data_IF_352221091122
#
_entry.id   IF_352221091122
#
_cell.length_a   1.000
_cell.length_b   1.000
_cell.length_c   1.000
_cell.angle_alpha   90.00
_cell.angle_beta   90.00
_cell.angle_gamma   90.00
#
_symmetry.space_group_name_H-M   'P 1'
#
loop_
_entity.id
_entity.type
_entity.pdbx_description
1 polymer ?
#
# COMPACT_ATOMS: atom_id res chain seq x y z
N UNK A 1 -6.61 28.87 2.04
CA UNK A 1 -7.02 28.21 3.61
C UNK A 1 -6.09 28.83 4.94
N UNK A 2 -7.37 30.24 5.03
CA UNK A 2 -6.72 30.27 6.52
C UNK A 2 -8.71 30.06 7.38
N UNK A 3 -8.64 29.55 7.98
CA UNK A 3 -9.89 30.00 9.48
C UNK A 3 -10.43 29.09 8.23
N UNK A 4 -10.14 27.43 9.21
CA UNK A 4 -10.50 26.23 9.80
C UNK A 4 -10.16 26.17 11.27
N UNK A 5 -11.52 26.42 12.16
CA UNK A 5 -11.39 26.39 13.06
C UNK A 5 -10.80 24.55 14.02
N UNK A 6 -9.53 25.03 14.46
CA UNK A 6 -9.39 23.10 15.11
C UNK A 6 -10.41 23.32 16.64
N UNK A 7 -11.35 22.39 16.42
CA UNK A 7 -11.47 21.74 17.17
C UNK A 7 -10.83 20.14 17.79
N UNK A 8 -10.27 20.61 18.95
CA UNK A 8 -9.14 20.11 20.21
C UNK A 8 -9.11 18.28 19.72
N UNK A 9 -8.26 18.20 19.20
CA UNK A 9 -7.87 16.79 19.03
C UNK A 9 -7.86 16.09 20.37
N UNK A 10 -8.98 15.22 20.89
CA UNK A 10 -8.99 14.55 21.93
C UNK A 10 -7.83 13.16 21.83
N UNK A 11 -7.29 13.04 22.93
CA UNK A 11 -5.75 12.24 22.50
C UNK A 11 -6.04 11.08 21.35
N UNK A 12 -5.35 11.40 20.29
CA UNK A 12 -5.42 9.99 19.62
C UNK A 12 -4.82 8.70 20.06
N UNK A 13 -5.70 7.73 20.83
CA UNK A 13 -4.83 6.63 21.12
C UNK A 13 -4.32 6.15 19.69
N UNK A 14 -2.90 6.27 19.98
CA UNK A 14 -2.14 5.96 18.64
C UNK A 14 -2.26 4.04 19.71
N UNK A 15 -2.83 3.45 19.03
CA UNK A 15 -2.53 1.95 19.42
C UNK A 15 -1.41 1.42 18.43
N UNK A 16 -0.54 0.99 19.40
CA UNK A 16 0.75 0.36 18.84
C UNK A 16 0.43 -0.44 18.05
N UNK A 17 -0.08 -0.28 16.69
CA UNK A 17 0.79 -1.63 16.06
C UNK A 17 2.12 -1.47 15.97
N UNK A 18 2.26 -2.74 16.74
CA UNK A 18 4.11 -2.87 17.11
C UNK A 18 4.89 -2.54 15.47
N UNK A 19 5.39 -1.53 15.18
CA UNK A 19 6.11 -1.45 13.85
C UNK A 19 7.61 -1.86 14.44
N UNK A 20 7.66 -3.21 14.32
CA UNK A 20 9.11 -3.55 15.35
C UNK A 20 10.54 -3.22 14.44
N UNK A 21 10.20 -2.74 13.06
CA UNK A 21 11.06 -2.34 12.17
C UNK A 21 10.69 -1.36 10.80
N UNK A 22 11.09 -0.06 10.50
CA UNK A 22 10.77 0.28 9.60
C UNK A 22 11.63 -0.01 7.84
N UNK A 23 11.07 -0.45 6.76
CA UNK A 23 12.20 -0.41 5.60
C UNK A 23 12.01 0.66 4.86
N UNK A 24 12.89 0.75 4.40
CA UNK A 24 13.85 1.61 3.05
C UNK A 24 14.14 1.01 2.34
N UNK A 25 14.31 1.31 0.69
CA UNK A 25 15.29 1.15 0.40
C UNK A 25 16.39 1.72 0.15
N UNK A 26 17.64 0.98 0.00
CA UNK A 26 18.68 1.74 -0.18
C UNK A 26 19.31 2.61 -0.83
N UNK A 27 17.96 2.35 -1.69
CA UNK A 27 18.46 4.25 -2.84
C UNK A 27 17.90 5.28 -1.71
N UNK A 28 17.82 5.20 -0.93
CA UNK A 28 16.75 6.75 -0.24
C UNK A 28 18.43 7.14 0.28
N UNK A 29 19.28 6.94 0.16
CA UNK A 29 20.51 7.45 1.14
C UNK A 29 21.33 8.53 -0.26
N UNK A 30 20.70 8.11 -1.58
CA UNK A 30 20.87 9.30 -2.57
C UNK A 30 19.86 10.56 -2.94
N UNK A 31 19.33 10.36 -1.82
CA UNK A 31 18.22 11.61 -1.75
C UNK A 31 18.55 12.40 -0.59
N UNK A 32 18.34 13.99 -0.66
CA UNK A 32 18.67 15.18 0.24
C UNK A 32 18.37 14.99 1.38
N UNK A 33 16.99 14.37 1.16
CA UNK A 33 15.95 14.35 2.50
C UNK A 33 16.57 12.78 3.46
N UNK A 34 17.44 12.28 3.21
CA UNK A 34 17.64 11.22 3.78
C UNK A 34 18.29 11.51 4.97
N UNK A 35 18.97 12.43 5.42
CA UNK A 35 19.84 13.07 6.63
C UNK A 35 18.99 13.40 7.87
N UNK A 36 17.80 14.36 6.90
CA UNK A 36 16.37 14.76 7.78
C UNK A 36 15.73 13.34 8.48
N UNK A 37 15.18 12.53 7.90
CA UNK A 37 14.50 11.49 7.78
C UNK A 37 15.41 10.50 9.10
N UNK A 38 16.23 10.08 8.43
CA UNK A 38 17.97 9.60 9.41
C UNK A 38 17.29 10.11 10.85
N UNK A 39 17.81 11.42 11.34
CA UNK A 39 17.61 12.02 12.32
C UNK A 39 16.42 12.16 12.94
N UNK A 40 15.33 12.03 12.21
CA UNK A 40 14.50 11.58 13.12
C UNK A 40 14.01 10.20 13.95
N UNK A 41 14.27 9.23 12.76
CA UNK A 41 14.40 8.21 13.29
C UNK A 41 14.93 8.17 14.35
N UNK A 42 15.92 7.92 14.54
CA UNK A 42 17.30 7.87 16.05
C UNK A 42 16.80 8.80 16.73
N UNK A 43 16.34 10.36 16.73
CA UNK A 43 15.97 11.03 17.89
C UNK A 43 15.07 10.48 18.37
N UNK A 44 13.96 9.66 17.59
CA UNK A 44 12.56 8.92 18.21
C UNK A 44 12.97 7.51 18.43
N UNK A 45 13.81 6.81 18.55
CA UNK A 45 14.17 5.98 18.92
C UNK A 45 13.73 4.61 18.34
N UNK A 46 13.43 5.25 16.78
CA UNK A 46 12.86 4.31 15.78
C UNK A 46 13.34 3.08 14.65
N UNK A 47 13.38 2.10 14.99
CA UNK A 47 14.06 0.96 14.41
C UNK A 47 14.21 0.91 12.86
N UNK A 48 14.89 0.99 12.33
CA UNK A 48 14.95 1.16 10.75
C UNK A 48 15.80 0.13 9.99
N UNK A 49 15.74 -0.34 8.70
CA UNK A 49 16.62 -0.97 7.95
C UNK A 49 16.36 -0.54 6.49
N UNK A 50 17.70 -0.35 6.40
CA UNK A 50 18.22 -0.12 4.54
C UNK A 50 17.77 -2.01 4.16
N UNK A 51 17.33 -1.87 2.43
CA UNK A 51 16.76 -3.01 1.92
C UNK A 51 17.99 -2.71 1.07
N UNK A 52 18.87 -4.10 1.07
CA UNK A 52 19.91 -4.07 0.04
C UNK A 52 19.46 -4.65 -1.28
N UNK A 53 19.97 -4.63 -2.53
CA UNK A 53 19.61 -5.47 -3.81
C UNK A 53 18.23 -4.53 -4.32
N UNK A 54 17.42 -3.45 -3.35
CA UNK A 54 16.35 -3.26 -4.09
C UNK A 54 16.84 -2.12 -5.53
N UNK A 55 15.81 -2.41 -6.28
CA UNK A 55 15.85 -1.84 -7.64
C UNK A 55 15.29 -0.43 -8.00
N UNK A 56 14.68 0.19 -6.93
CA UNK A 56 13.51 1.01 -6.81
C UNK A 56 13.58 1.65 -5.46
N UNK A 57 13.29 3.02 -5.23
CA UNK A 57 12.95 3.54 -4.19
C UNK A 57 11.59 3.31 -3.07
N UNK A 58 10.57 2.71 -3.88
CA UNK A 58 9.30 2.64 -3.55
C UNK A 58 9.02 1.17 -2.79
N UNK A 59 9.98 1.10 -1.59
CA UNK A 59 10.00 -0.35 -1.22
C UNK A 59 8.43 -0.78 -0.65
N UNK A 60 7.12 0.62 -0.25
CA UNK A 60 5.58 0.27 -0.03
C UNK A 60 5.36 -0.58 -1.36
N UNK A 61 5.50 -0.60 -2.72
CA UNK A 61 5.65 -1.02 -3.76
C UNK A 61 5.28 -2.58 -4.16
N UNK A 62 6.79 -2.88 -3.74
CA UNK A 62 7.72 -4.50 -4.17
C UNK A 62 7.06 -5.03 -2.98
N UNK A 63 7.45 -4.61 -1.61
CA UNK A 63 7.49 -5.77 -0.82
C UNK A 63 6.43 -6.34 -0.29
N UNK A 64 6.18 -7.42 0.45
CA UNK A 64 4.99 -7.96 0.86
C UNK A 64 4.07 -7.56 1.84
N UNK A 65 2.87 -8.03 1.83
CA UNK A 65 2.00 -7.03 2.44
C UNK A 65 2.16 -7.92 4.08
N UNK A 66 2.39 -7.89 5.04
CA UNK A 66 2.31 -7.79 6.33
C UNK A 66 0.64 -8.31 6.97
N UNK A 67 0.43 -9.04 7.30
CA UNK A 67 -1.08 -9.77 7.78
C UNK A 67 -1.15 -9.73 9.22
N UNK A 68 -2.37 -9.13 9.85
CA UNK A 68 -2.38 -8.68 11.50
C UNK A 68 -1.83 -10.06 11.90
N UNK A 69 -2.11 -11.02 11.87
CA UNK A 69 -0.88 -12.25 12.18
C UNK A 69 -0.14 -12.24 12.29
N UNK A 70 0.79 -11.14 11.69
CA UNK A 70 2.57 -11.35 11.50
C UNK A 70 3.46 -12.16 9.95
N UNK A 71 2.12 -12.80 9.68
CA UNK A 71 2.42 -13.41 8.18
C UNK A 71 2.78 -12.18 7.09
N UNK A 72 3.22 -13.10 5.97
CA UNK A 72 3.48 -12.19 4.61
C UNK A 72 2.66 -12.84 3.85
N UNK A 73 2.38 -12.09 2.98
CA UNK A 73 2.08 -12.49 1.19
C UNK A 73 2.56 -11.52 0.26
N UNK A 74 3.49 -12.54 -0.02
CA UNK A 74 4.14 -11.82 -1.40
C UNK A 74 3.29 -12.05 -2.49
N UNK A 75 3.51 -10.90 -3.70
CA UNK A 75 3.08 -10.95 -4.71
C UNK A 75 3.84 -10.48 -5.85
N UNK A 76 3.17 -10.62 -7.05
CA UNK A 76 4.34 -10.56 -8.18
C UNK A 76 3.90 -9.03 -8.61
N UNK A 77 5.62 -8.33 -8.32
CA UNK A 77 5.65 -7.10 -8.31
C UNK A 77 5.61 -6.69 -10.18
N UNK A 78 4.69 -6.21 -10.88
CA UNK A 78 5.33 -6.11 -12.58
C UNK A 78 4.76 -5.26 -12.98
N UNK A 79 4.12 -3.84 -12.37
CA UNK A 79 3.56 -2.92 -12.58
C UNK A 79 3.31 -2.69 -14.26
N UNK A 80 2.29 -2.24 -14.85
CA UNK A 80 2.15 -2.13 -15.94
C UNK A 80 2.97 -0.31 -16.71
N UNK A 81 2.98 0.67 -15.58
CA UNK A 81 4.02 1.80 -15.80
C UNK A 81 5.33 1.53 -16.15
N UNK A 82 6.36 0.70 -15.28
CA UNK A 82 7.62 0.27 -15.41
C UNK A 82 8.10 -0.99 -16.74
N UNK A 83 7.01 -1.40 -17.33
CA UNK A 83 7.22 -2.19 -18.32
C UNK A 83 8.19 -1.64 -19.50
N UNK A 84 8.73 -0.09 -19.61
CA UNK A 84 9.72 0.01 -20.13
C UNK A 84 11.21 0.29 -19.48
N UNK A 85 10.96 0.05 -18.37
CA UNK A 85 12.48 0.11 -17.67
C UNK A 85 12.17 -0.84 -15.96
N UNK A 86 12.57 -2.14 -17.18
CA UNK A 86 12.52 -3.46 -16.39
C UNK A 86 13.59 -3.79 -15.17
N UNK A 87 14.47 -2.79 -15.10
CA UNK A 87 15.60 -2.92 -14.50
C UNK A 87 15.41 -2.26 -12.87
N UNK A 88 14.32 -1.95 -12.52
CA UNK A 88 13.65 -1.04 -12.05
C UNK A 88 12.74 -1.91 -11.05
N UNK A 89 12.50 -2.99 -11.28
CA UNK A 89 11.63 -3.54 -10.82
C UNK A 89 12.80 -5.15 -9.93
N UNK A 90 12.07 -4.61 -8.91
CA UNK A 90 12.56 -5.52 -7.40
C UNK A 90 11.56 -6.70 -8.04
N UNK A 91 12.56 -7.62 -8.29
CA UNK A 91 11.65 -8.94 -8.55
C UNK A 91 11.45 -10.26 -7.48
N UNK A 92 12.59 -10.32 -6.42
CA UNK A 92 12.52 -10.99 -5.46
C UNK A 92 12.85 -10.14 -4.45
N UNK A 93 11.98 -10.21 -3.49
CA UNK A 93 12.42 -9.49 -1.95
C UNK A 93 12.83 -10.23 -1.43
N UNK A 94 13.52 -12.00 -1.04
CA UNK A 94 13.66 -12.64 -0.46
C UNK A 94 15.40 -12.70 -0.56
N UNK A 95 15.92 -11.48 -1.52
CA UNK A 95 16.97 -10.77 -1.30
C UNK A 95 17.34 -9.49 -0.62
N UNK A 96 16.29 -8.58 -0.75
CA UNK A 96 15.95 -7.26 -0.16
C UNK A 96 15.89 -7.38 1.44
N UNK A 97 15.19 -8.20 2.07
CA UNK A 97 14.55 -9.16 3.34
C UNK A 97 14.86 -10.08 3.84
N UNK A 98 15.30 -10.79 5.02
CA UNK A 98 15.05 -11.87 5.74
C UNK A 98 14.16 -12.37 6.22
N UNK A 99 13.37 -13.38 5.77
CA UNK A 99 11.95 -13.53 5.69
C UNK A 99 12.05 -15.49 6.53
N UNK A 100 13.41 -15.27 6.79
CA UNK A 100 13.62 -17.07 7.24
C UNK A 100 12.87 -17.37 8.37
N UNK A 101 12.76 -16.31 9.58
CA UNK A 101 12.14 -16.74 10.72
C UNK A 101 10.20 -16.01 10.67
N UNK A 102 10.03 -15.65 9.46
CA UNK A 102 8.68 -14.79 9.08
C UNK A 102 7.98 -16.46 7.78
N UNK A 103 6.56 -16.71 8.61
CA UNK A 103 5.81 -17.15 7.60
C UNK A 103 5.59 -16.22 6.19
N UNK A 104 5.85 -16.68 5.13
CA UNK A 104 5.40 -16.24 3.88
C UNK A 104 4.90 -16.70 2.57
N UNK A 105 3.79 -16.52 1.96
CA UNK A 105 3.23 -16.94 1.12
C UNK A 105 3.09 -16.45 -0.06
N UNK A 106 3.49 -17.28 -0.91
CA UNK A 106 2.97 -16.73 -2.42
C UNK A 106 2.06 -16.60 -3.60
N UNK A 107 1.45 -15.46 -3.35
CA UNK A 107 0.20 -15.31 -4.41
C UNK A 107 0.57 -15.05 -6.09
N UNK A 108 -0.33 -15.36 -6.72
CA UNK A 108 0.14 -15.47 -7.88
C UNK A 108 -1.06 -14.34 -9.15
N UNK A 109 -0.70 -13.35 -8.21
CA UNK A 109 -1.41 -12.13 -8.81
C UNK A 109 -0.32 -10.58 -8.84
N UNK A 110 -0.75 -10.28 -10.09
CA UNK A 110 0.42 -9.10 -10.58
C UNK A 110 -0.20 -7.47 -9.93
N UNK A 111 0.26 -7.06 -8.96
CA UNK A 111 -0.41 -6.33 -8.11
C UNK A 111 0.70 -4.93 -7.48
N UNK A 112 0.28 -4.05 -7.35
CA UNK A 112 1.40 -3.00 -6.54
C UNK A 112 1.11 -2.68 -4.76
N UNK A 113 1.60 -2.33 -4.10
CA UNK A 113 1.92 -2.48 -2.49
C UNK A 113 1.38 -1.34 -2.11
N UNK A 114 1.13 -0.08 -3.21
CA UNK A 114 0.16 1.51 -3.40
C UNK A 114 -0.91 0.82 -3.25
N UNK A 115 -1.43 -0.22 -4.29
CA UNK A 115 -2.89 -0.17 -3.89
C UNK A 115 -3.21 -1.27 -3.20
N UNK A 116 -2.57 -1.25 -1.98
CA UNK A 116 -3.37 -2.43 -0.84
C UNK A 116 -3.31 -1.67 0.28
N UNK A 117 -4.96 -1.61 0.69
CA UNK A 117 -5.15 -0.72 2.16
C UNK A 117 -5.57 -1.89 3.17
N UNK A 118 -4.76 -2.16 3.92
CA UNK A 118 -5.71 -3.30 4.75
C UNK A 118 -6.59 -2.56 5.78
N UNK A 119 -7.88 -2.47 5.98
CA UNK A 119 -8.90 -1.90 6.78
C UNK A 119 -9.83 -2.72 7.98
N UNK A 120 -8.83 -2.85 8.59
CA UNK A 120 -9.87 -4.10 9.40
C UNK A 120 -9.58 -5.53 8.73
N UNK A 121 -10.92 -6.19 8.66
CA UNK A 121 -11.80 -7.26 8.10
C UNK A 121 -11.91 -7.44 6.63
N UNK A 122 -11.33 -5.96 6.12
CA UNK A 122 -11.42 -5.27 4.47
C UNK A 122 -10.05 -5.26 4.31
N UNK A 123 -10.06 -5.39 2.80
CA UNK A 123 -8.83 -4.83 2.07
C UNK A 123 -9.36 -3.88 1.05
N UNK A 124 -9.23 -2.99 0.63
CA UNK A 124 -9.57 -2.09 -0.29
C UNK A 124 -8.10 -1.85 -1.54
N UNK A 125 -8.87 -2.47 -2.43
CA UNK A 125 -8.21 -1.82 -4.10
C UNK A 125 -8.81 -1.11 -5.05
N UNK A 126 -8.03 -0.69 -5.76
CA UNK A 126 -8.33 -0.08 -7.03
C UNK A 126 -8.76 -1.29 -7.96
N UNK A 127 -9.20 -1.21 -9.23
CA UNK A 127 -9.96 -2.10 -10.06
C UNK A 127 -8.69 -1.94 -11.02
N UNK A 128 -7.82 -1.62 -11.00
CA UNK A 128 -6.00 -1.47 -11.48
C UNK A 128 -5.71 -3.05 -11.62
N UNK A 129 -5.97 -3.58 -10.48
CA UNK A 129 -5.95 -4.98 -9.95
C UNK A 129 -6.13 -6.18 -10.89
N UNK A 130 -7.48 -5.79 -11.93
CA UNK A 130 -8.55 -6.59 -12.74
C UNK A 130 -7.77 -6.30 -14.18
N UNK A 131 -7.48 -5.23 -14.23
CA UNK A 131 -6.65 -4.64 -15.52
C UNK A 131 -4.91 -5.22 -15.72
N UNK A 132 -4.93 -5.14 -14.67
CA UNK A 132 -2.88 -6.18 -14.80
C UNK A 132 -2.81 -7.48 -14.79
N UNK A 133 -4.57 -7.96 -14.48
CA UNK A 133 -4.65 -9.64 -14.64
C UNK A 133 -5.69 -10.19 -15.22
N UNK A 134 -5.77 -9.69 -16.74
CA UNK A 134 -6.70 -10.08 -17.70
C UNK A 134 -6.89 -11.48 -17.86
N UNK A 135 -6.01 -12.67 -17.51
CA UNK A 135 -5.96 -14.10 -17.92
C UNK A 135 -6.32 -14.60 -17.14
N UNK A 136 -7.21 -13.45 -15.76
CA UNK A 136 -7.49 -14.91 -14.97
C UNK A 136 -9.26 -13.77 -15.03
N UNK A 137 -10.35 -14.59 -14.22
CA UNK A 137 -11.36 -13.96 -14.29
C UNK A 137 -11.72 -13.26 -12.90
N UNK A 138 -12.31 -12.04 -12.86
CA UNK A 138 -12.54 -11.36 -11.70
C UNK A 138 -12.99 -12.13 -10.19
N UNK A 139 -13.54 -12.88 -10.63
CA UNK A 139 -13.77 -13.70 -9.19
C UNK A 139 -12.96 -14.97 -8.74
N UNK A 140 -12.23 -15.56 -9.60
CA UNK A 140 -10.31 -16.23 -9.52
C UNK A 140 -9.87 -15.10 -8.72
N UNK A 141 -9.46 -13.75 -9.11
CA UNK A 141 -8.68 -12.48 -8.66
C UNK A 141 -9.72 -12.22 -7.52
N UNK A 142 -10.46 -11.99 -7.09
CA UNK A 142 -11.17 -11.77 -5.63
C UNK A 142 -10.91 -12.83 -4.72
N UNK A 143 -11.03 -14.23 -4.90
CA UNK A 143 -10.93 -15.16 -4.39
C UNK A 143 -9.20 -15.20 -4.11
N UNK A 144 -8.49 -15.20 -4.78
CA UNK A 144 -7.24 -15.52 -4.31
C UNK A 144 -6.46 -14.39 -3.81
N UNK A 145 -7.52 -13.20 -3.41
CA UNK A 145 -6.26 -12.30 -2.64
C UNK A 145 -7.33 -12.01 -1.29
N UNK A 146 -8.68 -12.32 -1.17
CA UNK A 146 -9.04 -12.80 0.32
C UNK A 146 -8.79 -13.95 0.68
N UNK A 147 -8.44 -14.77 0.21
CA UNK A 147 -8.11 -16.45 0.83
C UNK A 147 -6.62 -15.63 1.39
N UNK A 148 -5.12 -14.95 0.81
CA UNK A 148 -4.18 -14.92 0.75
C UNK A 148 -3.95 -13.46 1.91
N UNK A 149 -4.83 -12.63 1.65
CA UNK A 149 -4.79 -11.97 2.63
C UNK A 149 -5.89 -11.66 3.94
N UNK A 150 -6.70 -12.60 3.81
CA UNK A 150 -7.73 -13.42 4.90
C UNK A 150 -8.76 -11.88 5.10
N UNK A 151 -8.90 -11.16 4.45
CA UNK A 151 -9.45 -10.24 4.53
C UNK A 151 -10.72 -9.97 3.08
N UNK A 152 -11.83 -9.17 3.57
CA UNK A 152 -13.31 -9.05 2.51
C UNK A 152 -11.96 -8.19 1.56
N UNK A 153 -12.56 -8.62 0.16
CA UNK A 153 -11.87 -7.20 -1.03
C UNK A 153 -13.07 -6.50 -1.45
N UNK A 154 -12.69 -4.78 -0.81
CA UNK A 154 -13.53 -4.45 -1.64
C UNK A 154 -12.89 -3.42 -2.67
N UNK A 155 -13.52 -3.27 -4.23
CA UNK A 155 -12.93 -2.92 -4.95
C UNK A 155 -13.35 -1.57 -5.44
N UNK A 156 -12.39 -0.17 -5.45
CA UNK A 156 -12.90 0.85 -6.10
C UNK A 156 -12.10 1.39 -7.55
N UNK A 157 -13.60 2.37 -7.68
CA UNK A 157 -13.36 2.50 -9.51
C UNK A 157 -11.28 3.47 -9.32
N UNK A 158 -10.62 2.95 -10.00
CA UNK A 158 -9.32 3.92 -10.64
C UNK A 158 -9.83 5.10 -10.48
N UNK A 159 -9.22 6.18 -10.12
CA UNK A 159 -8.92 7.68 -10.51
C UNK A 159 -7.86 7.70 -11.67
N UNK A 160 -8.75 7.78 -13.32
CA UNK A 160 -8.03 7.68 -14.22
C UNK A 160 -7.02 9.12 -14.83
N UNK A 161 -6.95 10.05 -13.66
CA UNK A 161 -6.09 11.29 -14.01
C UNK A 161 -5.07 10.79 -12.73
N UNK A 162 -5.34 9.83 -12.20
CA UNK A 162 -3.77 9.14 -11.25
C UNK A 162 -2.88 7.98 -11.77
N UNK A 163 -1.41 8.23 -12.37
CA UNK A 163 -1.20 7.44 -12.79
C UNK A 163 -0.84 6.09 -12.94
N UNK A 164 -0.64 5.69 -11.73
CA UNK A 164 -0.03 4.59 -11.14
C UNK A 164 -1.62 3.87 -10.19
N UNK A 165 -2.47 4.52 -10.51
CA UNK A 165 -4.02 3.20 -9.89
C UNK A 165 -3.76 3.20 -8.34
N UNK A 166 -2.88 3.05 -7.82
CA UNK A 166 -3.21 2.84 -6.70
C UNK A 166 -3.99 3.41 -5.47
N UNK A 167 -4.34 2.67 -4.42
CA UNK A 167 -5.45 2.84 -3.58
C UNK A 167 -5.16 3.86 -2.26
N UNK A 168 -3.82 3.66 -2.47
CA UNK A 168 -3.19 4.77 -1.24
C UNK A 168 -3.00 6.36 -1.74
N UNK A 169 -3.54 6.78 -2.86
CA UNK A 169 -3.20 7.88 -3.29
C UNK A 169 -4.84 8.16 -3.02
N UNK A 170 -5.56 7.66 -3.23
CA UNK A 170 -7.17 7.52 -2.91
C UNK A 170 -7.97 7.69 -1.84
N UNK A 171 -7.85 6.91 -1.11
CA UNK A 171 -8.31 6.54 0.50
C UNK A 171 -7.22 5.91 1.35
N UNK A 172 -7.56 6.63 2.46
CA UNK A 172 -6.88 6.39 3.75
C UNK A 172 -7.79 5.46 4.86
N UNK A 173 -7.69 4.45 5.59
CA UNK A 173 -8.51 4.03 6.41
C UNK A 173 -8.07 4.26 7.90
N UNK A 174 -8.76 4.91 9.04
CA UNK A 174 -8.51 5.48 9.75
C UNK A 174 -8.58 4.24 10.69
N UNK A 175 -9.93 4.22 11.06
CA UNK A 175 -10.88 3.38 12.37
C UNK A 175 -12.02 2.81 11.56
N UNK A 176 -12.49 1.66 12.58
CA UNK A 176 -13.57 0.61 12.24
C UNK A 176 -14.58 1.87 11.71
N UNK A 177 -14.99 1.82 10.49
CA UNK A 177 -16.27 2.39 9.61
C UNK A 177 -15.78 3.68 9.23
N UNK A 178 -14.48 4.31 9.31
CA UNK A 178 -14.17 5.98 8.80
C UNK A 178 -12.62 5.30 7.52
N UNK A 179 -13.09 5.94 7.12
CA UNK A 179 -12.38 6.10 5.99
C UNK A 179 -11.98 7.39 4.98
N UNK A 180 -11.19 7.60 5.07
CA UNK A 180 -10.69 9.43 4.75
C UNK A 180 -10.77 9.00 2.87
N UNK A 181 -11.33 9.63 1.84
CA UNK A 181 -11.22 9.88 0.51
C UNK A 181 -10.89 11.46 0.19
N UNK A 182 -10.19 11.55 -1.34
CA UNK A 182 -9.93 12.48 -1.93
C UNK A 182 -11.64 13.15 -2.44
N UNK A 183 -10.93 14.99 -2.20
CA UNK A 183 -12.45 15.52 -2.23
C UNK A 183 -12.43 15.64 -3.93
N UNK A 184 -13.46 15.02 -4.47
CA UNK A 184 -13.61 15.05 -6.02
C UNK A 184 -14.85 15.87 -6.47
N UNK A 185 -15.55 16.93 -5.48
CA UNK A 185 -17.15 17.64 -5.55
C UNK A 185 -17.10 18.30 -6.54
N UNK A 186 -15.96 19.26 -7.62
CA UNK A 186 -16.04 20.08 -8.29
C UNK A 186 -15.21 19.45 -9.60
N UNK A 187 -14.24 18.58 -9.50
CA UNK A 187 -14.01 17.82 -10.77
C UNK A 187 -14.51 16.88 -10.92
N UNK A 188 -14.56 15.84 -10.47
CA UNK A 188 -15.11 14.45 -10.66
C UNK A 188 -16.59 13.73 -9.83
N UNK A 189 -17.29 14.79 -9.50
CA UNK A 189 -18.49 13.96 -8.45
C UNK A 189 -18.91 12.31 -9.65
N UNK A 190 -19.16 12.53 -10.42
CA UNK A 190 -19.22 10.73 -10.92
C UNK A 190 -18.40 10.14 -10.22
N UNK A 191 -17.61 10.10 -9.96
CA UNK A 191 -15.96 9.06 -9.72
C UNK A 191 -16.17 8.76 -8.16
N UNK A 192 -16.50 10.18 -7.40
CA UNK A 192 -16.55 10.04 -5.81
C UNK A 192 -18.10 9.57 -5.74
N UNK A 193 -19.05 9.07 -6.46
CA UNK A 193 -20.16 8.57 -5.86
C UNK A 193 -20.13 7.14 -5.97
N UNK A 194 -19.45 6.89 -6.92
CA UNK A 194 -18.77 5.39 -7.34
C UNK A 194 -17.98 4.87 -5.88
N UNK A 195 -16.64 5.60 -5.70
CA UNK A 195 -16.28 5.04 -4.45
C UNK A 195 -16.89 5.06 -3.67
N UNK A 196 -17.38 5.86 -3.22
CA UNK A 196 -18.57 5.71 -2.06
C UNK A 196 -19.60 4.95 -1.60
N UNK A 197 -20.21 4.58 -3.02
CA UNK A 197 -20.95 3.26 -3.75
C UNK A 197 -20.30 1.80 -3.03
N UNK A 198 -18.84 1.58 -3.54
CA UNK A 198 -18.33 1.00 -3.55
C UNK A 198 -17.78 0.74 -2.24
N UNK A 199 -17.47 1.35 -0.71
CA UNK A 199 -17.21 1.43 0.46
C UNK A 199 -18.47 1.91 1.28
N UNK A 200 -19.21 1.41 0.69
CA UNK A 200 -20.58 0.99 1.44
C UNK A 200 -20.82 -0.69 1.94
#
# INVERSE_FOLDING_TARGET
>A
YKDAPYHGMGEVQVYPMATDIVCFSEYIKSYKCWADIETVLRTNNIPYQLLPETKDLWARDFMPIQRPDGTFVNYIYNPDYLQKYQDWITSDVRKCFDFTSKKITDLDIVMDGGNVIMAGEKVIMTDKVLSENKDKSEEKIRRAIEQALGCELVIIPWDKGEKYGHADGMVRYVEPNHVLINYYSDIDEPLREKILKALK
#
